data_IF_136842068064
#
_entry.id   IF_136842068064
#
_cell.length_a   1.000
_cell.length_b   1.000
_cell.length_c   1.000
_cell.angle_alpha   90.00
_cell.angle_beta   90.00
_cell.angle_gamma   90.00
#
_symmetry.space_group_name_H-M   'P 1'
#
loop_
_entity.id
_entity.type
_entity.pdbx_description
1 polymer ?
#
# COMPACT_ATOMS: atom_id res chain seq x y z
N UNK A 1 5.05 2.37 -28.94
CA UNK A 1 6.36 3.63 -28.74
C UNK A 1 5.89 4.27 -27.67
N UNK A 2 6.33 3.83 -26.24
CA UNK A 2 5.75 4.54 -25.28
C UNK A 2 6.64 5.85 -25.13
N UNK A 3 5.61 6.97 -24.19
CA UNK A 3 5.84 8.65 -23.90
C UNK A 3 7.45 8.68 -23.73
N UNK A 4 8.94 8.64 -24.40
CA UNK A 4 9.57 8.73 -24.03
C UNK A 4 10.06 9.89 -22.56
N UNK A 5 9.15 10.75 -22.84
CA UNK A 5 9.44 11.78 -21.77
C UNK A 5 8.55 11.51 -20.11
N UNK A 6 7.56 10.03 -19.97
CA UNK A 6 7.18 9.83 -18.32
C UNK A 6 8.43 9.22 -18.25
N UNK A 7 9.03 8.45 -18.84
CA UNK A 7 10.27 7.54 -18.46
C UNK A 7 11.41 8.34 -17.79
N UNK A 8 12.04 9.20 -19.08
CA UNK A 8 12.92 9.93 -18.28
C UNK A 8 12.03 11.46 -16.96
N UNK A 9 11.09 11.95 -17.24
CA UNK A 9 10.60 12.42 -15.51
C UNK A 9 11.18 11.04 -14.57
N UNK A 10 10.51 9.58 -14.77
CA UNK A 10 10.81 8.81 -13.39
C UNK A 10 12.74 8.75 -13.31
N UNK A 11 13.28 9.01 -14.15
CA UNK A 11 14.60 8.69 -14.17
C UNK A 11 15.54 9.68 -13.53
N UNK A 12 15.12 11.14 -13.82
CA UNK A 12 15.65 12.32 -13.28
C UNK A 12 16.02 12.15 -11.23
N UNK A 13 14.53 11.34 -10.60
CA UNK A 13 13.86 11.06 -9.44
C UNK A 13 14.98 10.31 -8.33
N UNK A 14 16.16 9.51 -9.58
CA UNK A 14 16.52 8.61 -8.80
C UNK A 14 17.77 8.22 -8.15
N UNK A 15 18.75 9.14 -7.74
CA UNK A 15 20.40 9.18 -7.30
C UNK A 15 20.09 10.10 -5.64
N UNK A 16 19.51 10.95 -5.39
CA UNK A 16 19.75 12.10 -4.13
C UNK A 16 18.53 12.05 -3.15
N UNK A 17 17.00 11.76 -3.51
CA UNK A 17 16.29 12.48 -3.17
C UNK A 17 15.28 11.05 -2.47
N UNK A 18 16.03 10.11 -2.69
CA UNK A 18 15.33 8.55 -1.93
C UNK A 18 16.49 7.98 -1.68
N UNK A 19 16.82 8.53 -0.47
CA UNK A 19 17.33 7.35 0.84
C UNK A 19 16.31 6.40 1.36
N UNK A 20 16.84 5.38 0.96
CA UNK A 20 15.66 4.01 0.64
C UNK A 20 15.15 3.52 2.21
N UNK A 21 16.08 4.76 3.00
CA UNK A 21 15.53 4.12 4.52
C UNK A 21 14.76 5.34 4.58
N UNK A 22 13.37 5.11 5.12
CA UNK A 22 12.65 6.01 5.50
C UNK A 22 12.45 5.67 6.87
N UNK A 23 12.48 6.73 8.25
CA UNK A 23 12.10 5.95 9.58
C UNK A 23 10.66 6.62 9.83
N UNK A 24 9.93 6.17 10.67
CA UNK A 24 8.60 6.24 11.43
C UNK A 24 8.51 7.79 11.33
N UNK A 25 9.76 8.14 12.13
CA UNK A 25 10.01 9.91 12.67
C UNK A 25 9.81 10.90 11.31
N UNK A 26 9.83 9.98 9.90
CA UNK A 26 9.93 11.17 8.87
C UNK A 26 8.53 11.38 8.78
N UNK A 27 7.71 11.06 8.85
CA UNK A 27 6.38 10.84 8.45
C UNK A 27 5.42 11.71 9.53
N UNK A 28 4.77 12.52 9.02
CA UNK A 28 3.68 13.36 10.01
C UNK A 28 2.20 13.24 9.70
N UNK A 29 1.44 12.84 10.63
CA UNK A 29 0.45 12.75 9.96
C UNK A 29 -0.60 14.33 9.81
N UNK A 30 -1.55 14.47 8.62
CA UNK A 30 -1.83 15.68 8.10
C UNK A 30 -3.12 15.92 7.81
N UNK A 31 -3.66 16.99 7.77
CA UNK A 31 -5.45 16.94 7.20
C UNK A 31 -5.59 17.53 6.00
N UNK A 32 -6.83 17.58 5.71
CA UNK A 32 -7.37 17.91 4.63
C UNK A 32 -6.86 19.84 4.96
N UNK A 33 -7.31 20.27 5.75
CA UNK A 33 -6.70 21.89 6.48
C UNK A 33 -5.89 22.22 6.52
N UNK A 34 -4.70 21.26 6.42
CA UNK A 34 -3.46 21.73 6.67
C UNK A 34 -2.70 21.84 5.17
N UNK A 35 -3.28 21.03 4.39
CA UNK A 35 -2.53 21.31 2.53
C UNK A 35 -2.87 22.79 2.13
N UNK A 36 -3.83 23.42 2.28
CA UNK A 36 -3.50 24.71 2.03
C UNK A 36 -2.60 25.33 2.28
N UNK A 37 -1.91 25.21 3.53
CA UNK A 37 -0.73 25.73 3.81
C UNK A 37 0.63 26.01 2.90
N UNK A 38 1.23 27.40 2.54
CA UNK A 38 2.33 27.09 1.45
C UNK A 38 3.49 26.24 1.44
N UNK A 39 4.13 25.31 2.25
CA UNK A 39 4.46 25.05 3.00
C UNK A 39 4.18 23.42 2.36
N UNK A 40 3.27 22.97 2.14
CA UNK A 40 2.99 21.81 1.17
C UNK A 40 2.41 22.08 -0.14
N UNK A 41 2.16 23.29 -0.76
CA UNK A 41 2.24 23.55 -2.05
C UNK A 41 2.92 23.07 -3.07
N UNK A 42 4.16 22.87 -2.62
CA UNK A 42 5.30 22.63 -3.22
C UNK A 42 5.73 21.41 -3.25
N UNK A 43 5.08 20.41 -2.60
CA UNK A 43 5.06 19.23 -2.40
C UNK A 43 4.90 18.17 -3.76
N UNK A 44 5.58 16.97 -3.72
CA UNK A 44 4.87 16.13 -4.68
C UNK A 44 4.14 15.13 -4.32
N UNK A 45 2.97 15.17 -4.25
CA UNK A 45 1.74 14.35 -4.27
C UNK A 45 1.44 13.02 -4.75
N UNK A 46 1.61 11.84 -3.88
CA UNK A 46 1.73 10.62 -3.78
C UNK A 46 0.41 9.87 -3.65
N UNK A 47 -0.20 8.95 -4.28
CA UNK A 47 -1.32 8.56 -3.63
C UNK A 47 -1.52 6.79 -3.71
N UNK A 48 -1.81 6.33 -2.70
CA UNK A 48 -1.85 5.06 -2.44
C UNK A 48 -3.12 4.30 -2.63
N UNK A 49 -3.77 3.24 -2.42
CA UNK A 49 -4.85 2.28 -2.09
C UNK A 49 -4.73 1.41 -2.23
N UNK A 50 -5.46 1.27 -0.99
CA UNK A 50 -5.47 -0.26 -0.20
C UNK A 50 -7.41 -1.55 -0.64
N UNK A 51 -6.68 -2.04 -1.25
CA UNK A 51 -7.94 -2.72 -2.20
C UNK A 51 -8.29 -3.93 -1.05
N UNK A 52 -9.38 -3.69 -0.37
CA UNK A 52 -9.49 -5.34 0.78
C UNK A 52 -11.07 -6.01 0.41
N UNK A 53 -11.08 -7.01 1.09
CA UNK A 53 -12.82 -7.66 1.48
C UNK A 53 -12.72 -8.82 2.59
N UNK A 54 -13.53 -7.87 3.44
CA UNK A 54 -14.02 -9.05 4.75
C UNK A 54 -14.27 -9.95 4.51
N UNK A 55 -13.41 -11.35 5.09
CA UNK A 55 -14.04 -12.83 4.63
C UNK A 55 -13.94 -13.19 6.25
N UNK A 56 -14.61 -14.69 6.06
CA UNK A 56 -14.02 -15.95 7.19
C UNK A 56 -13.40 -17.22 6.47
N UNK A 57 -13.05 -17.20 5.85
CA UNK A 57 -12.65 -17.95 4.25
C UNK A 57 -11.53 -19.00 5.50
N UNK A 58 -11.76 -20.12 5.54
CA UNK A 58 -10.47 -20.68 6.25
C UNK A 58 -9.69 -21.29 5.11
N UNK A 59 -8.46 -20.48 5.71
CA UNK A 59 -7.05 -20.88 5.09
C UNK A 59 -6.37 -22.23 5.17
N UNK A 60 -5.35 -22.94 4.66
CA UNK A 60 -4.18 -23.67 5.17
C UNK A 60 -5.24 -25.11 6.15
N UNK A 61 -6.31 -24.74 6.11
CA UNK A 61 -7.44 -26.24 6.45
C UNK A 61 -7.88 -25.43 8.03
N UNK A 62 -7.34 -24.69 8.64
CA UNK A 62 -7.25 -24.27 10.30
C UNK A 62 -7.18 -22.99 10.20
N UNK A 63 -6.96 -21.61 9.89
CA UNK A 63 -7.01 -19.98 10.17
C UNK A 63 -8.14 -19.53 9.54
N UNK A 64 -8.71 -18.64 10.08
CA UNK A 64 -9.62 -17.22 9.25
C UNK A 64 -8.42 -16.60 8.88
N UNK A 65 -8.81 -15.92 7.63
CA UNK A 65 -8.66 -15.16 6.80
C UNK A 65 -8.41 -13.53 7.37
N UNK A 66 -9.84 -13.76 7.87
CA UNK A 66 -10.19 -12.51 8.45
C UNK A 66 -10.71 -11.00 7.35
N UNK A 67 -9.46 -10.94 6.19
CA UNK A 67 -9.87 -10.34 4.91
C UNK A 67 -8.66 -10.75 4.19
N UNK A 68 -9.16 -10.07 2.70
CA UNK A 68 -8.15 -10.19 1.37
C UNK A 68 -7.58 -8.67 1.53
N UNK A 69 -6.11 -8.41 1.93
CA UNK A 69 -6.08 -7.22 1.38
C UNK A 69 -4.39 -7.42 0.36
N UNK A 70 -4.78 -6.49 -0.72
CA UNK A 70 -4.17 -6.37 -1.80
C UNK A 70 -2.36 -5.90 -1.56
N UNK A 71 -1.57 -5.94 -1.81
CA UNK A 71 -0.46 -5.92 -2.03
C UNK A 71 0.32 -6.10 -3.28
N UNK A 72 1.48 -4.86 -3.28
CA UNK A 72 2.15 -5.86 -4.31
C UNK A 72 3.73 -5.81 -3.96
N UNK A 73 4.71 -6.76 -4.96
CA UNK A 73 6.35 -6.60 -4.70
C UNK A 73 6.35 -5.60 -6.36
N UNK A 74 7.28 -4.29 -5.57
CA UNK A 74 7.51 -3.30 -6.35
C UNK A 74 9.17 -4.01 -7.37
N UNK A 75 9.55 -3.11 -8.25
CA UNK A 75 10.77 -3.04 -8.73
C UNK A 75 11.88 -3.16 -8.31
N UNK A 76 11.24 -2.17 -6.96
CA UNK A 76 12.76 -1.92 -6.13
C UNK A 76 12.69 -3.12 -5.00
N UNK A 77 11.90 -4.21 -5.04
CA UNK A 77 12.52 -5.14 -4.05
C UNK A 77 11.47 -5.15 -2.76
N UNK A 78 10.65 -4.32 -2.73
CA UNK A 78 9.86 -3.91 -1.25
C UNK A 78 8.82 -3.98 -1.83
N UNK A 79 7.82 -4.23 -0.13
CA UNK A 79 6.46 -4.49 -0.48
C UNK A 79 5.63 -2.75 -0.05
N UNK A 80 4.85 -2.96 -0.99
CA UNK A 80 3.84 -1.76 -1.02
C UNK A 80 2.35 -2.01 -1.66
N UNK A 81 1.65 -0.59 -1.39
CA UNK A 81 0.08 -0.48 -1.49
C UNK A 81 0.29 -0.36 -2.94
N UNK A 82 -0.49 -0.46 -3.85
CA UNK A 82 -0.51 0.00 -5.57
C UNK A 82 -1.10 1.56 -5.58
N UNK A 83 -0.55 2.02 -6.51
CA UNK A 83 -0.29 3.42 -6.66
C UNK A 83 0.89 4.58 -7.28
N UNK A 84 0.82 5.36 -7.19
CA UNK A 84 2.21 6.78 -7.45
C UNK A 84 1.89 7.50 -7.63
N UNK A 85 2.62 8.28 -8.10
CA UNK A 85 3.09 9.76 -8.07
C UNK A 85 1.52 10.96 -8.74
N UNK A 86 0.85 11.83 -8.49
CA UNK A 86 -0.22 12.73 -8.74
C UNK A 86 0.52 13.79 -10.14
N UNK A 87 -0.04 13.44 -11.25
CA UNK A 87 0.60 14.94 -12.01
C UNK A 87 0.73 15.97 -11.90
N UNK A 88 1.46 16.82 -12.67
CA UNK A 88 0.59 18.51 -12.20
C UNK A 88 -0.54 18.68 -13.40
N UNK A 89 -1.59 19.17 -12.30
CA UNK A 89 -2.91 19.61 -13.00
C UNK A 89 -4.21 18.43 -12.85
N UNK A 90 -3.59 17.12 -12.03
CA UNK A 90 -4.42 16.04 -12.22
C UNK A 90 -5.07 15.89 -10.59
N UNK A 91 -6.02 15.60 -10.09
CA UNK A 91 -6.27 15.38 -9.13
C UNK A 91 -6.12 13.85 -8.37
N UNK A 92 -6.20 13.94 -7.07
CA UNK A 92 -5.54 12.82 -6.34
C UNK A 92 -6.21 11.67 -6.96
N UNK A 93 -7.53 11.82 -6.52
CA UNK A 93 -8.63 10.76 -7.24
C UNK A 93 -8.59 9.81 -8.40
N UNK A 94 -8.01 11.12 -9.65
CA UNK A 94 -8.24 10.52 -11.19
C UNK A 94 -6.32 9.99 -11.19
N UNK A 95 -5.63 10.72 -10.28
CA UNK A 95 -4.12 9.87 -10.44
C UNK A 95 -4.18 8.90 -9.82
N UNK A 96 -5.10 8.01 -8.83
CA UNK A 96 -4.99 6.52 -8.43
C UNK A 96 -5.55 5.77 -8.79
N UNK A 97 -6.98 6.35 -9.78
CA UNK A 97 -7.90 5.06 -10.02
C UNK A 97 -6.77 5.16 -11.50
N UNK A 98 -5.80 5.98 -12.09
CA UNK A 98 -4.61 6.00 -13.48
C UNK A 98 -3.94 4.81 -12.80
N UNK A 99 -3.32 4.75 -12.22
CA UNK A 99 -2.27 4.48 -11.49
C UNK A 99 -2.60 2.92 -10.93
N UNK A 100 -3.60 2.46 -10.58
CA UNK A 100 -4.56 1.45 -9.92
C UNK A 100 -4.88 0.29 -11.33
N UNK A 101 -5.38 0.84 -12.76
CA UNK A 101 -5.64 0.43 -14.08
C UNK A 101 -4.02 -0.03 -13.90
N UNK A 102 -3.23 0.93 -14.59
CA UNK A 102 -2.08 0.41 -15.02
C UNK A 102 -1.23 -0.47 -14.23
N UNK A 103 -1.09 -0.54 -12.87
CA UNK A 103 -0.53 -1.43 -11.84
C UNK A 103 -1.13 -2.48 -11.72
N UNK A 104 -2.46 -2.55 -11.51
CA UNK A 104 -2.90 -4.17 -11.03
C UNK A 104 -4.94 -4.18 -11.64
N UNK A 105 -4.66 -3.35 -12.81
CA UNK A 105 -5.38 -3.52 -13.97
C UNK A 105 -7.52 -3.68 -13.31
N UNK A 106 -7.16 -2.41 -12.52
CA UNK A 106 -8.43 -2.18 -11.57
C UNK A 106 -9.47 -1.47 -12.54
N UNK A 107 -10.21 -1.94 -13.62
CA UNK A 107 -11.53 -1.23 -14.14
C UNK A 107 -12.93 -1.41 -13.58
N UNK A 108 -13.01 -2.33 -12.58
CA UNK A 108 -14.32 -2.66 -12.43
C UNK A 108 -15.04 -1.93 -10.65
N UNK A 109 -14.02 -1.21 -10.40
CA UNK A 109 -14.01 -0.45 -9.01
C UNK A 109 -13.47 0.90 -9.06
N UNK A 110 -14.06 2.31 -8.73
CA UNK A 110 -13.29 3.55 -8.67
C UNK A 110 -13.16 3.67 -7.20
N UNK A 111 -12.05 4.37 -7.13
CA UNK A 111 -11.75 4.78 -5.55
C UNK A 111 -12.23 7.05 -5.45
N UNK A 112 -12.75 7.05 -4.53
CA UNK A 112 -13.51 8.42 -4.60
C UNK A 112 -12.78 9.03 -3.15
N UNK A 113 -13.34 10.42 -3.34
CA UNK A 113 -12.40 10.84 -2.09
C UNK A 113 -13.18 10.92 -0.61
N UNK A 114 -14.50 10.23 -0.65
CA UNK A 114 -14.81 9.16 0.41
C UNK A 114 -14.03 8.08 1.11
N UNK A 115 -12.98 7.52 0.22
CA UNK A 115 -12.09 6.28 0.65
C UNK A 115 -11.34 6.62 0.79
N UNK A 116 -10.82 8.02 1.42
CA UNK A 116 -9.43 8.60 1.79
C UNK A 116 -9.28 8.34 3.58
N UNK A 117 -8.70 7.37 3.59
CA UNK A 117 -8.21 6.96 5.33
C UNK A 117 -7.77 8.15 6.10
N UNK A 118 -6.21 8.45 5.00
CA UNK A 118 -5.42 9.45 5.84
C UNK A 118 -4.09 10.45 4.84
N UNK A 119 -3.74 10.91 5.88
CA UNK A 119 -2.30 11.74 4.80
C UNK A 119 -1.24 11.98 5.26
N UNK A 120 0.39 11.85 5.05
CA UNK A 120 1.10 11.60 5.80
C UNK A 120 2.10 12.46 5.18
N UNK A 121 2.57 13.63 5.66
CA UNK A 121 3.59 14.51 5.08
C UNK A 121 5.12 13.61 5.42
N UNK A 122 6.05 13.35 4.39
CA UNK A 122 7.34 13.27 4.47
C UNK A 122 8.04 14.17 4.93
N UNK A 123 8.25 14.55 5.69
CA UNK A 123 9.29 16.50 5.92
C UNK A 123 10.65 16.07 5.16
N UNK A 124 11.05 14.87 5.00
CA UNK A 124 12.65 14.58 4.05
C UNK A 124 13.00 15.29 2.96
N UNK A 125 11.71 14.01 2.38
CA UNK A 125 11.81 14.09 0.08
C UNK A 125 10.69 15.61 0.11
N UNK A 126 9.85 16.16 0.76
CA UNK A 126 8.99 16.81 0.42
C UNK A 126 7.60 16.27 0.05
N UNK A 127 7.27 15.23 0.51
CA UNK A 127 6.27 13.91 0.10
C UNK A 127 4.96 14.44 0.54
N UNK A 128 3.64 14.41 0.37
CA UNK A 128 2.67 14.34 0.57
C UNK A 128 1.56 13.73 0.33
N UNK A 129 1.67 11.94 1.12
CA UNK A 129 0.98 10.79 1.20
C UNK A 129 -0.30 10.50 1.34
N UNK A 130 -1.00 10.58 0.47
CA UNK A 130 -2.52 10.40 0.44
C UNK A 130 -2.62 8.78 0.12
N UNK A 131 -3.92 8.29 1.11
CA UNK A 131 -4.17 6.80 1.21
C UNK A 131 -5.55 6.33 1.36
N UNK A 132 -5.56 5.69 0.78
CA UNK A 132 -7.27 5.26 0.50
C UNK A 132 -7.18 3.70 0.78
N UNK A 133 -8.69 3.72 1.32
CA UNK A 133 -9.01 2.18 1.51
C UNK A 133 -10.11 1.57 1.10
N UNK A 134 -10.27 0.94 -0.02
CA UNK A 134 -11.38 0.84 -0.38
C UNK A 134 -12.04 -1.32 -0.54
N UNK A 135 -13.70 -0.96 0.32
CA UNK A 135 -14.11 -2.59 0.64
C UNK A 135 -14.34 -3.00 -1.29
N UNK A 136 -14.21 -4.51 -1.72
CA UNK A 136 -14.78 -4.78 -2.54
C UNK A 136 -15.47 -6.42 -2.07
N UNK A 137 -16.30 -6.67 -2.83
CA UNK A 137 -16.66 -8.24 -2.42
C UNK A 137 -15.52 -9.18 -2.98
N UNK A 138 -15.52 -10.60 -2.55
CA UNK A 138 -14.77 -11.30 -2.73
C UNK A 138 -14.75 -11.70 -4.25
N UNK A 139 -15.66 -12.17 -4.86
CA UNK A 139 -15.60 -12.34 -6.27
C UNK A 139 -15.09 -11.03 -7.05
N UNK A 140 -15.15 -9.85 -6.59
CA UNK A 140 -14.48 -8.70 -7.36
C UNK A 140 -13.04 -8.43 -7.08
N UNK A 141 -12.52 -9.20 -5.54
CA UNK A 141 -11.21 -8.82 -5.12
C UNK A 141 -10.37 -10.20 -6.26
N UNK A 142 -10.99 -11.64 -5.90
CA UNK A 142 -10.36 -12.83 -7.03
C UNK A 142 -10.63 -12.28 -8.81
N UNK A 143 -11.29 -11.47 -9.03
CA UNK A 143 -10.98 -11.07 -10.46
C UNK A 143 -10.34 -10.08 -10.70
N UNK A 144 -9.69 -8.90 -9.42
CA UNK A 144 -8.51 -8.09 -9.72
C UNK A 144 -7.20 -8.74 -9.66
N UNK A 145 -7.50 -10.23 -8.72
CA UNK A 145 -5.61 -10.96 -8.67
C UNK A 145 -5.59 -11.59 -10.32
N UNK A 146 -6.45 -11.61 -10.92
CA UNK A 146 -6.64 -12.35 -11.45
C UNK A 146 -6.17 -11.16 -12.89
N UNK A 147 -6.76 -10.27 -12.91
CA UNK A 147 -6.31 -8.95 -13.94
C UNK A 147 -5.15 -8.64 -13.65
N UNK A 148 -4.24 -8.32 -12.47
CA UNK A 148 -3.74 -7.89 -12.03
C UNK A 148 -1.91 -8.25 -13.12
N UNK A 149 -1.96 -9.89 -13.67
CA UNK A 149 -1.20 -10.24 -14.11
C UNK A 149 -1.43 -10.13 -16.07
N UNK A 150 -2.31 -9.44 -16.09
CA UNK A 150 -2.34 -8.67 -17.47
C UNK A 150 -2.63 -6.97 -17.52
N UNK A 151 -2.21 -6.35 -16.18
CA UNK A 151 -1.99 -5.17 -16.37
C UNK A 151 -0.78 -4.55 -17.16
N UNK A 152 -0.40 -3.35 -17.59
CA UNK A 152 0.52 -2.86 -18.15
C UNK A 152 1.85 -2.69 -17.03
N UNK A 153 1.84 -2.78 -16.60
CA UNK A 153 3.07 -2.56 -15.49
C UNK A 153 4.04 -3.64 -14.58
N UNK A 154 2.43 -4.68 -15.03
CA UNK A 154 3.30 -6.21 -14.42
C UNK A 154 4.71 -6.76 -14.91
N UNK A 155 5.76 -6.86 -14.45
CA UNK A 155 6.70 -7.31 -14.90
C UNK A 155 7.86 -6.34 -15.23
N UNK A 156 7.51 -4.73 -14.74
CA UNK A 156 8.23 -3.97 -15.06
C UNK A 156 8.13 -3.06 -13.76
N UNK A 157 7.65 -2.13 -13.33
CA UNK A 157 7.48 -1.42 -12.10
C UNK A 157 6.74 -2.38 -10.94
N UNK A 158 5.65 -3.31 -11.46
CA UNK A 158 5.22 -4.31 -10.40
C UNK A 158 5.22 -5.86 -10.94
N UNK A 159 6.24 -6.73 -9.93
CA UNK A 159 6.93 -7.84 -9.90
C UNK A 159 5.61 -8.97 -9.63
N UNK A 160 4.77 -8.06 -8.81
CA UNK A 160 3.61 -9.37 -8.33
C UNK A 160 2.80 -8.64 -7.38
N UNK A 161 1.37 -8.89 -7.51
CA UNK A 161 0.50 -8.57 -6.17
C UNK A 161 0.39 -10.70 -5.33
N UNK A 162 0.29 -9.70 -3.88
CA UNK A 162 -0.09 -10.63 -2.53
C UNK A 162 -1.03 -10.38 -1.90
N UNK A 163 -1.74 -11.45 -1.30
CA UNK A 163 -2.49 -11.42 0.05
C UNK A 163 -1.51 -11.12 1.33
N UNK A 164 -2.27 -10.44 1.96
CA UNK A 164 -1.33 -9.96 3.48
C UNK A 164 -2.58 -11.24 4.56
N UNK A 165 -1.13 -12.21 5.03
CA UNK A 165 -1.99 -13.30 5.64
C UNK A 165 -2.07 -12.71 7.17
N UNK A 166 -3.51 -12.75 7.44
CA UNK A 166 -3.93 -11.99 8.61
C UNK A 166 -3.94 -12.50 9.58
N UNK A 167 -3.39 -13.57 9.62
CA UNK A 167 -3.31 -15.55 10.60
C UNK A 167 -1.93 -15.30 10.87
N UNK A 168 -1.57 -16.21 12.59
CA UNK A 168 -0.67 -16.32 13.10
C UNK A 168 -0.76 -17.93 13.08
N UNK A 169 0.31 -18.58 13.02
CA UNK A 169 0.30 -20.17 13.40
C UNK A 169 0.48 -20.54 14.75
N UNK A 170 0.63 -21.72 14.78
CA UNK A 170 0.92 -22.09 16.08
C UNK A 170 2.26 -22.23 16.73
N UNK A 171 3.24 -21.52 16.19
CA UNK A 171 4.81 -21.52 16.71
C UNK A 171 4.71 -20.19 16.78
N UNK A 172 3.56 -18.70 16.43
CA UNK A 172 3.63 -17.14 16.88
C UNK A 172 3.97 -16.98 16.32
N UNK A 173 4.40 -17.09 14.85
CA UNK A 173 5.66 -16.41 13.56
C UNK A 173 5.02 -16.51 12.35
N UNK A 174 5.08 -17.90 12.13
CA UNK A 174 4.62 -18.01 10.77
C UNK A 174 3.26 -17.19 9.96
N UNK A 175 3.04 -16.63 9.32
CA UNK A 175 1.64 -15.75 8.84
C UNK A 175 1.92 -14.27 8.99
N UNK A 176 0.71 -13.55 9.92
CA UNK A 176 1.40 -12.25 9.48
C UNK A 176 2.35 -11.54 10.70
N UNK A 177 3.18 -11.94 11.73
CA UNK A 177 3.88 -11.67 12.32
C UNK A 177 5.59 -12.02 11.21
N UNK A 178 5.33 -13.21 10.65
CA UNK A 178 6.62 -13.46 9.77
C UNK A 178 6.06 -12.26 8.28
N UNK A 179 5.35 -12.13 7.92
CA UNK A 179 5.12 -11.05 6.64
C UNK A 179 5.40 -9.27 6.99
N UNK A 180 5.36 -9.44 8.41
CA UNK A 180 5.31 -8.17 8.83
C UNK A 180 7.26 -8.08 9.03
N UNK A 181 8.20 -9.29 8.56
CA UNK A 181 9.76 -8.87 8.95
C UNK A 181 10.11 -8.40 7.57
N UNK A 182 8.90 -8.44 6.06
CA UNK A 182 9.72 -7.85 4.98
C UNK A 182 9.97 -6.67 5.42
N UNK A 183 10.16 -5.80 3.96
CA UNK A 183 10.95 -5.10 3.49
C UNK A 183 9.78 -3.97 2.94
N UNK A 184 9.31 -3.11 3.65
CA UNK A 184 7.92 -2.45 2.99
C UNK A 184 8.84 -0.68 2.30
N UNK A 185 8.12 -0.25 1.05
CA UNK A 185 8.54 0.96 1.04
C UNK A 185 7.78 2.02 1.79
N UNK A 186 8.53 2.77 2.04
CA UNK A 186 8.38 4.32 2.75
C UNK A 186 7.54 3.88 4.16
N UNK A 187 6.80 4.59 4.22
CA UNK A 187 5.06 4.49 5.35
C UNK A 187 4.35 3.49 5.16
N UNK A 188 4.60 2.44 4.35
CA UNK A 188 3.56 1.69 3.73
C UNK A 188 3.01 0.32 4.93
N UNK A 189 4.32 0.03 5.28
CA UNK A 189 3.82 -0.79 6.50
C UNK A 189 2.60 -0.44 7.97
N UNK A 190 3.46 1.31 8.09
CA UNK A 190 2.87 1.56 8.99
C UNK A 190 0.81 1.75 8.36
N UNK A 191 1.12 2.21 7.12
CA UNK A 191 -0.09 2.52 6.30
C UNK A 191 -1.35 1.25 6.76
N UNK A 192 -0.91 -0.02 6.24
CA UNK A 192 -1.56 -1.44 6.55
C UNK A 192 -1.76 -1.49 7.81
N UNK A 193 -0.93 -1.48 9.41
CA UNK A 193 -0.88 -1.69 10.36
C UNK A 193 -2.35 -0.65 10.96
N UNK A 194 -2.11 0.65 10.88
CA UNK A 194 -3.59 1.89 10.86
C UNK A 194 -4.70 1.44 10.19
N UNK A 195 -4.36 1.34 9.35
CA UNK A 195 -5.57 0.84 8.24
C UNK A 195 -6.35 -0.35 8.78
N UNK A 196 -5.81 -1.83 9.73
CA UNK A 196 -6.27 -2.70 10.22
C UNK A 196 -7.02 -2.68 11.47
N UNK A 197 -6.27 -1.54 12.12
CA UNK A 197 -6.87 -0.99 13.30
C UNK A 197 -8.21 0.00 13.05
N UNK A 198 -8.33 0.79 12.34
CA UNK A 198 -9.66 1.93 12.05
C UNK A 198 -10.39 0.96 11.31
N UNK A 199 -10.66 -0.08 10.36
CA UNK A 199 -11.15 -0.98 10.04
C UNK A 199 -11.82 -1.88 10.43
N UNK A 200 -11.33 -2.39 11.95
CA UNK A 200 -11.60 -2.96 13.19
C UNK A 200 -11.28 -4.84 12.29
N UNK A 201 -10.41 -5.29 11.56
CA UNK A 201 -9.99 -6.53 11.13
C UNK A 201 -9.08 -6.94 11.70
N UNK A 202 -8.42 -5.91 12.68
CA UNK A 202 -7.44 -6.59 14.14
C UNK A 202 -7.62 -5.86 15.08
N UNK A 203 -8.07 -6.34 17.00
CA UNK A 203 -7.36 -5.70 17.73
C UNK A 203 -6.10 -4.94 17.94
N UNK A 204 -6.14 -4.02 19.01
CA UNK A 204 -4.38 -3.23 19.12
C UNK A 204 -3.65 -4.69 19.49
N UNK A 205 -4.38 -5.40 20.20
CA UNK A 205 -3.55 -6.25 21.00
C UNK A 205 -3.00 -7.57 19.93
N UNK A 206 -3.87 -8.33 19.19
CA UNK A 206 -3.68 -9.05 18.08
C UNK A 206 -2.42 -8.46 17.07
N UNK A 207 -2.35 -6.86 16.93
CA UNK A 207 -1.32 -6.35 15.97
C UNK A 207 -0.20 -6.11 17.29
N UNK A 208 -0.05 -6.26 18.24
CA UNK A 208 1.02 -5.87 18.84
C UNK A 208 1.91 -7.59 18.74
N UNK A 209 0.58 -8.59 19.67
CA UNK A 209 1.52 -9.86 19.61
C UNK A 209 2.21 -10.26 17.94
N UNK A 210 1.60 -10.02 16.89
CA UNK A 210 1.65 -10.02 15.73
C UNK A 210 3.59 -9.30 15.33
N UNK A 211 3.65 -8.14 16.14
CA UNK A 211 4.84 -7.38 16.26
C UNK A 211 5.87 -7.88 16.97
N UNK A 212 5.14 -8.19 17.86
CA UNK A 212 6.25 -9.07 18.67
C UNK A 212 6.82 -10.66 18.50
N UNK A 213 6.28 -11.05 17.48
CA UNK A 213 6.55 -12.32 16.77
C UNK A 213 7.79 -12.70 16.53
N UNK A 214 8.18 -14.11 16.86
CA UNK A 214 10.07 -13.95 16.60
C UNK A 214 10.07 -15.60 16.33
N UNK A 215 10.84 -15.97 15.15
CA UNK A 215 11.12 -17.47 15.30
C UNK A 215 11.74 -18.30 15.35
N UNK A 216 11.09 -19.05 16.26
CA UNK A 216 11.55 -20.22 17.05
C UNK A 216 12.53 -20.68 17.47
N UNK A 217 13.83 -20.26 16.31
CA UNK A 217 15.07 -20.47 16.17
C UNK A 217 16.07 -19.55 16.70
N UNK A 218 14.93 -18.16 16.68
CA UNK A 218 16.03 -16.91 16.97
C UNK A 218 15.73 -16.43 19.16
N UNK A 219 15.06 -17.66 19.10
CA UNK A 219 14.40 -16.80 20.86
C UNK A 219 15.71 -17.59 21.72
#
# INVERSE_FOLDING_TARGET
MLNSKHVEQKQEMSEDKFDFADNDNDFELITNSMIADEKYKSCINVCHGMIYSKTNTIVLNTFNARAFILMQLRFDGYFGFPGGVVDPGEDVTTALNRELSEEVGLTSVKFEEKDKVFMHYNHRKSLVLHFYAKEVSNETFEEIELGALKASDYGNEVLGILRVPLYTMNDGFRGFPAFLKNKFIGNSRNQLLECLKKLNLMSLEEIDKALSGKPLYLQ
#
